data_IF_619935470071
#
_entry.id   IF_619935470071
#
_cell.length_a   1.000
_cell.length_b   1.000
_cell.length_c   1.000
_cell.angle_alpha   90.00
_cell.angle_beta   90.00
_cell.angle_gamma   90.00
#
_symmetry.space_group_name_H-M   'P 1'
#
loop_
_entity.id
_entity.type
_entity.pdbx_description
1 polymer ?
#
# COMPACT_ATOMS: atom_id res chain seq x y z
N UNK A 1 0.38 7.86 -11.79
CA UNK A 1 0.95 8.21 -10.91
C UNK A 1 -0.08 7.30 -9.59
N UNK A 2 -0.84 8.40 -8.91
CA UNK A 2 -1.55 8.21 -7.16
C UNK A 2 -2.44 7.15 -7.70
N UNK A 3 -3.48 7.29 -8.57
CA UNK A 3 -4.09 6.51 -8.76
C UNK A 3 -3.86 4.75 -8.79
N UNK A 4 -3.18 4.97 -10.34
CA UNK A 4 -2.33 3.81 -11.04
C UNK A 4 -1.62 2.80 -9.22
N UNK A 5 -0.90 3.42 -8.49
CA UNK A 5 -0.36 2.97 -7.23
C UNK A 5 -1.23 2.49 -6.32
N UNK A 6 -2.48 3.04 -6.36
CA UNK A 6 -3.90 2.66 -5.37
C UNK A 6 -4.67 1.32 -5.70
N UNK A 7 -4.47 1.21 -6.96
CA UNK A 7 -5.31 0.17 -8.26
C UNK A 7 -4.32 -1.04 -8.09
N UNK A 8 -3.08 -0.84 -7.93
CA UNK A 8 -2.28 -1.89 -8.08
C UNK A 8 -2.08 -1.91 -6.69
N UNK A 9 -1.81 -1.84 -6.03
CA UNK A 9 -2.14 -2.07 -4.66
C UNK A 9 -3.50 -2.62 -3.91
N UNK A 10 -4.65 -2.43 -4.28
CA UNK A 10 -5.75 -2.88 -4.28
C UNK A 10 -5.88 -3.88 -4.67
N UNK A 11 -5.24 -4.42 -6.00
CA UNK A 11 -5.05 -5.72 -6.44
C UNK A 11 -4.17 -6.35 -6.10
N UNK A 12 -3.22 -5.89 -5.45
CA UNK A 12 -2.00 -7.22 -4.91
C UNK A 12 -2.52 -7.43 -3.21
N UNK A 13 -3.50 -6.71 -2.57
CA UNK A 13 -4.07 -6.79 -1.70
C UNK A 13 -5.39 -7.97 -1.60
N UNK A 14 -6.03 -7.71 -2.59
CA UNK A 14 -7.06 -8.35 -2.71
C UNK A 14 -6.82 -10.01 -2.67
N UNK A 15 -5.75 -10.36 -4.05
CA UNK A 15 -4.58 -11.28 -4.21
C UNK A 15 -4.52 -12.06 -2.76
N UNK A 16 -4.25 -11.27 -2.32
CA UNK A 16 -3.42 -11.67 -0.62
C UNK A 16 -4.84 -11.92 0.33
N UNK A 17 -5.88 -11.79 -0.20
CA UNK A 17 -6.93 -12.43 1.13
C UNK A 17 -7.35 -11.23 1.72
N UNK A 18 -7.05 -9.87 1.79
CA UNK A 18 -7.44 -8.73 2.12
C UNK A 18 -8.17 -7.73 1.68
N UNK A 19 -9.47 -7.99 1.22
CA UNK A 19 -10.08 -6.89 0.88
C UNK A 19 -10.51 -5.83 1.67
N UNK A 20 -10.54 -4.83 0.84
CA UNK A 20 -10.45 -3.51 1.67
C UNK A 20 -10.42 -2.40 0.56
N UNK A 21 -10.83 -0.69 1.59
CA UNK A 21 -10.19 0.31 0.98
C UNK A 21 -8.38 0.38 1.60
N UNK A 22 -7.85 0.53 0.38
CA UNK A 22 -6.04 0.94 0.28
C UNK A 22 -6.07 2.27 0.77
N UNK A 23 -5.43 2.80 1.21
CA UNK A 23 -4.49 3.89 1.19
C UNK A 23 -2.78 3.97 0.90
N UNK A 24 -2.24 5.22 -0.10
CA UNK A 24 -0.94 4.75 -0.33
C UNK A 24 -0.26 6.11 0.07
N UNK A 25 0.75 5.90 1.04
CA UNK A 25 1.66 7.22 0.83
C UNK A 25 3.08 6.70 0.30
N UNK A 26 3.61 8.06 -0.01
CA UNK A 26 4.93 8.16 -0.62
C UNK A 26 5.59 8.61 -0.11
N UNK A 27 7.19 8.23 0.15
CA UNK A 27 8.68 8.95 0.94
C UNK A 27 9.38 8.81 -0.20
N UNK A 28 10.05 10.39 -0.34
CA UNK A 28 11.25 10.28 -1.27
C UNK A 28 12.34 10.44 -0.64
N UNK A 29 13.41 10.14 -0.56
CA UNK A 29 15.03 10.41 -0.32
C UNK A 29 15.20 11.81 -0.76
N UNK A 30 14.75 12.12 -1.78
CA UNK A 30 15.69 13.38 -2.53
C UNK A 30 14.33 14.30 -3.00
N UNK A 31 14.20 15.42 -3.40
CA UNK A 31 13.44 16.43 -3.68
C UNK A 31 14.26 17.37 -4.88
N UNK A 32 13.81 16.65 -6.02
CA UNK A 32 12.88 16.10 -6.39
C UNK A 32 12.53 14.57 -6.34
N UNK A 33 11.61 14.25 -6.73
CA UNK A 33 11.11 12.67 -5.73
C UNK A 33 11.55 11.45 -6.87
N UNK A 34 12.03 11.88 -8.30
CA UNK A 34 12.36 11.18 -9.25
C UNK A 34 14.08 11.40 -9.29
N UNK A 35 14.56 12.06 -8.29
CA UNK A 35 16.77 12.17 -8.62
C UNK A 35 16.76 10.86 -8.85
N UNK A 36 17.69 11.02 -10.24
CA UNK A 36 18.48 9.94 -10.19
C UNK A 36 19.50 8.64 -9.05
N UNK A 37 19.39 7.63 -8.81
CA UNK A 37 19.86 7.04 -7.42
C UNK A 37 19.27 7.71 -6.28
N UNK A 38 17.96 8.21 -5.97
CA UNK A 38 17.46 8.23 -5.03
C UNK A 38 16.06 7.16 -4.93
N UNK A 39 15.51 7.17 -3.42
CA UNK A 39 14.94 6.16 -3.59
C UNK A 39 13.32 6.59 -3.56
N UNK A 40 11.82 5.82 -3.38
CA UNK A 40 10.70 5.77 -3.17
C UNK A 40 10.70 4.42 -2.34
N UNK A 41 9.76 5.10 -1.32
CA UNK A 41 9.45 4.44 -0.23
C UNK A 41 7.53 4.15 -0.62
N UNK A 42 6.92 3.55 -0.94
CA UNK A 42 5.59 3.35 -0.75
C UNK A 42 4.93 2.16 0.52
N UNK A 43 4.50 3.93 1.31
CA UNK A 43 3.82 2.17 2.43
C UNK A 43 2.19 2.42 2.33
N UNK A 44 1.63 1.23 2.22
CA UNK A 44 0.23 1.09 1.90
C UNK A 44 -0.19 0.52 3.00
N UNK A 45 -1.75 1.17 3.29
CA UNK A 45 -2.38 0.41 4.58
C UNK A 45 -3.78 0.37 4.24
N UNK A 46 -4.50 -0.63 5.04
CA UNK A 46 -5.41 -1.48 5.12
C UNK A 46 -5.76 -1.71 5.91
N UNK A 47 -7.67 -1.87 6.69
CA UNK A 47 -8.02 -2.57 7.52
C UNK A 47 -8.73 -3.76 7.19
N UNK A 48 -8.37 -4.40 7.73
CA UNK A 48 -9.17 -5.88 7.41
C UNK A 48 -10.14 -6.91 8.83
N UNK A 49 -11.17 -6.86 8.84
CA UNK A 49 -11.92 -7.83 9.58
C UNK A 49 -11.06 -9.21 10.22
N UNK A 50 -10.64 -9.19 11.38
CA UNK A 50 -10.30 -10.51 12.01
C UNK A 50 -10.72 -12.08 11.84
N UNK A 51 -9.81 -13.09 11.46
CA UNK A 51 -10.49 -13.91 11.42
C UNK A 51 -11.30 -14.90 12.05
N UNK A 52 -12.21 -15.68 11.78
CA UNK A 52 -12.53 -16.62 12.78
C UNK A 52 -13.85 -15.76 13.73
N UNK A 53 -13.90 -14.39 13.08
CA UNK A 53 -15.27 -13.73 13.49
C UNK A 53 -16.38 -13.66 12.48
N UNK A 54 -17.75 -14.19 13.23
CA UNK A 54 -19.18 -14.38 12.42
C UNK A 54 -19.09 -12.80 11.68
N UNK A 55 -19.38 -12.98 10.65
CA UNK A 55 -19.79 -11.57 9.53
C UNK A 55 -20.51 -10.59 10.46
N UNK A 56 -21.45 -10.82 10.69
CA UNK A 56 -22.59 -9.66 11.12
C UNK A 56 -22.13 -9.57 12.62
N UNK A 57 -20.59 -9.91 13.20
CA UNK A 57 -20.38 -9.23 14.70
C UNK A 57 -19.10 -8.35 14.38
N UNK A 58 -18.72 -8.68 13.29
CA UNK A 58 -17.05 -8.02 13.04
C UNK A 58 -17.67 -6.34 13.30
N UNK A 59 -18.35 -5.47 13.34
CA UNK A 59 -18.24 -4.50 13.33
C UNK A 59 -19.09 -3.88 15.01
N UNK A 60 -19.80 -4.58 15.41
CA UNK A 60 -19.99 -4.58 16.64
C UNK A 60 -19.38 -4.79 18.08
N UNK A 61 -18.41 -5.66 17.01
CA UNK A 61 -16.72 -5.94 18.26
C UNK A 61 -15.72 -5.07 18.15
N UNK A 62 -16.01 -4.06 16.95
CA UNK A 62 -14.79 -3.47 16.49
C UNK A 62 -13.80 -4.55 16.57
N UNK A 63 -14.00 -5.59 15.42
CA UNK A 63 -12.98 -6.57 15.01
C UNK A 63 -11.88 -6.70 14.06
N UNK A 64 -11.51 -5.03 13.76
CA UNK A 64 -10.80 -5.08 12.59
C UNK A 64 -9.82 -4.77 13.14
N UNK A 65 -8.16 -5.11 12.11
CA UNK A 65 -7.01 -4.63 12.46
C UNK A 65 -6.11 -3.63 11.20
N UNK A 66 -5.74 -2.63 11.58
CA UNK A 66 -4.82 -2.09 10.72
C UNK A 66 -4.03 -3.30 9.97
N UNK A 67 -3.58 -3.18 8.33
CA UNK A 67 -2.39 -4.40 7.96
C UNK A 67 -1.76 -2.83 7.63
N UNK A 68 -0.30 -3.10 7.28
CA UNK A 68 0.79 -2.32 6.52
C UNK A 68 1.49 -2.90 5.81
N UNK A 69 1.31 -2.79 4.05
CA UNK A 69 2.36 -3.02 3.55
C UNK A 69 3.69 -2.27 3.11
N UNK A 70 4.70 -2.59 3.27
CA UNK A 70 5.56 -1.47 2.24
C UNK A 70 6.74 -1.79 1.40
N UNK A 71 6.73 -1.31 0.19
CA UNK A 71 7.46 -1.56 -0.76
C UNK A 71 8.91 -0.47 -0.97
N UNK A 72 10.28 -0.45 -1.20
CA UNK A 72 11.27 0.37 -1.73
C UNK A 72 11.98 0.32 -3.14
N UNK A 73 11.70 0.98 -4.11
CA UNK A 73 11.89 1.09 -5.44
C UNK A 73 13.15 2.36 -5.07
N UNK A 74 14.10 2.04 -6.35
CA UNK A 74 15.29 3.01 -6.29
C UNK A 74 15.13 3.58 -7.46
N UNK A 75 15.14 5.04 -8.01
CA UNK A 75 14.68 5.78 -8.85
C UNK A 75 15.92 5.28 -10.12
N UNK A 76 15.94 5.20 -11.05
CA UNK A 76 16.79 4.46 -12.07
C UNK A 76 17.96 5.56 -12.38
N UNK A 77 19.42 5.42 -12.69
CA UNK A 77 20.27 6.41 -13.07
C UNK A 77 20.27 6.20 -14.49
N UNK A 78 20.21 5.14 -15.15
CA UNK A 78 20.12 5.86 -16.57
C UNK A 78 18.94 4.99 -17.49
N UNK A 79 18.47 6.87 -17.94
CA UNK A 79 17.30 6.72 -19.20
C UNK A 79 18.22 6.61 -20.52
N UNK A 80 17.75 5.53 -21.11
CA UNK A 80 18.49 5.29 -22.48
C UNK A 80 17.30 6.26 -23.12
N UNK A 81 18.35 7.24 -24.04
CA UNK A 81 17.76 8.01 -24.95
C UNK A 81 18.26 7.73 -26.50
#
# INVERSE_FOLDING_TARGET
>A
GRGAAELAAHISFDDAGLPGPVTVSLECSDSPCLTPGGTIRATVTTEVALPLIPFGMVDALGARVTVHGNAVTVVDEWVER
#
